data_IF_759821975541
#
_entry.id   IF_759821975541
#
_cell.length_a   1.000
_cell.length_b   1.000
_cell.length_c   1.000
_cell.angle_alpha   90.00
_cell.angle_beta   90.00
_cell.angle_gamma   90.00
#
_symmetry.space_group_name_H-M   'P 1'
#
loop_
_entity.id
_entity.type
_entity.pdbx_description
1 polymer ?
#
# COMPACT_ATOMS: atom_id res chain seq x y z
N UNK A 1 40.82 -82.00 -32.88
CA UNK A 1 41.80 -81.10 -32.42
C UNK A 1 40.81 -79.87 -32.29
N UNK A 2 40.08 -79.60 -31.40
CA UNK A 2 39.09 -78.19 -31.38
C UNK A 2 39.61 -77.27 -30.70
N UNK A 3 40.72 -76.14 -31.10
CA UNK A 3 41.46 -74.94 -30.50
C UNK A 3 40.28 -74.26 -30.47
N UNK A 4 39.63 -73.72 -29.35
CA UNK A 4 38.72 -72.37 -29.02
C UNK A 4 39.50 -71.37 -28.79
N UNK A 5 39.70 -71.04 -29.65
CA UNK A 5 40.31 -69.53 -29.99
C UNK A 5 39.37 -68.30 -29.17
N UNK A 6 40.20 -68.39 -27.84
CA UNK A 6 39.15 -66.60 -27.21
C UNK A 6 39.08 -65.56 -28.09
N UNK A 7 38.11 -64.93 -28.16
CA UNK A 7 38.49 -63.69 -28.64
C UNK A 7 39.17 -62.89 -28.03
N UNK A 8 39.67 -61.93 -27.56
CA UNK A 8 39.89 -61.12 -26.84
C UNK A 8 38.93 -59.71 -26.97
N UNK A 9 38.33 -59.86 -25.69
CA UNK A 9 37.58 -58.47 -25.40
C UNK A 9 37.87 -57.47 -24.93
N UNK A 10 38.49 -56.61 -25.57
CA UNK A 10 39.28 -55.12 -25.31
C UNK A 10 38.25 -54.66 -24.26
N UNK A 11 38.66 -54.72 -23.10
CA UNK A 11 37.81 -54.14 -21.54
C UNK A 11 38.80 -53.09 -22.11
N UNK A 12 38.20 -52.03 -23.12
CA UNK A 12 38.16 -50.43 -23.26
C UNK A 12 37.47 -50.29 -21.65
N UNK A 13 38.14 -48.82 -20.77
CA UNK A 13 37.95 -48.81 -19.70
C UNK A 13 36.62 -48.40 -19.64
N UNK A 14 35.26 -48.66 -19.82
CA UNK A 14 34.18 -48.40 -20.10
C UNK A 14 33.87 -47.27 -18.68
N UNK A 15 34.36 -47.59 -17.99
CA UNK A 15 34.54 -47.00 -16.36
C UNK A 15 34.78 -45.36 -16.70
N UNK A 16 35.86 -45.31 -17.43
CA UNK A 16 36.77 -43.90 -18.02
C UNK A 16 35.94 -42.88 -18.86
N UNK A 17 35.58 -43.84 -19.27
CA UNK A 17 34.74 -43.58 -20.81
C UNK A 17 33.29 -42.74 -20.27
N UNK A 18 33.02 -43.73 -19.18
CA UNK A 18 31.46 -43.41 -18.90
C UNK A 18 31.84 -41.75 -17.86
N UNK A 19 32.80 -41.98 -17.42
CA UNK A 19 32.99 -40.68 -16.32
C UNK A 19 33.03 -39.55 -17.09
N UNK A 20 33.58 -39.39 -18.00
CA UNK A 20 33.61 -38.58 -19.21
C UNK A 20 32.08 -38.00 -19.79
N UNK A 21 31.80 -39.02 -20.25
CA UNK A 21 30.67 -38.68 -20.87
C UNK A 21 29.79 -38.26 -20.19
N UNK A 22 29.51 -38.35 -18.80
CA UNK A 22 28.67 -37.92 -17.64
C UNK A 22 29.05 -36.47 -17.46
N UNK A 23 30.76 -36.29 -17.30
CA UNK A 23 30.92 -35.08 -17.49
C UNK A 23 30.49 -33.89 -18.04
N UNK A 24 31.19 -34.29 -19.58
CA UNK A 24 30.27 -33.71 -21.23
C UNK A 24 28.66 -33.13 -21.02
N UNK A 25 28.15 -34.41 -20.58
CA UNK A 25 26.79 -33.94 -20.50
C UNK A 25 26.11 -33.02 -19.20
N UNK A 26 27.03 -33.28 -18.04
CA UNK A 26 26.85 -31.60 -17.29
C UNK A 26 27.03 -30.46 -17.37
N UNK A 27 27.91 -30.41 -17.84
CA UNK A 27 28.83 -29.26 -18.48
C UNK A 27 27.61 -28.96 -19.62
N UNK A 28 27.20 -29.83 -20.35
CA UNK A 28 25.94 -28.96 -21.71
C UNK A 28 24.51 -28.97 -20.82
N UNK A 29 24.58 -29.85 -19.89
CA UNK A 29 23.03 -29.43 -19.30
C UNK A 29 23.52 -28.02 -18.87
N UNK A 30 24.76 -27.63 -17.78
CA UNK A 30 24.87 -26.38 -16.83
C UNK A 30 24.89 -25.51 -17.94
N UNK A 31 25.45 -25.05 -19.39
CA UNK A 31 25.31 -24.86 -20.33
C UNK A 31 24.11 -24.19 -20.90
N UNK A 32 22.94 -25.05 -21.08
CA UNK A 32 21.86 -24.85 -21.57
C UNK A 32 20.68 -24.08 -20.54
N UNK A 33 20.81 -24.58 -18.61
CA UNK A 33 20.41 -24.14 -18.16
C UNK A 33 21.06 -22.40 -17.86
N UNK A 34 22.20 -21.92 -18.29
CA UNK A 34 22.60 -20.98 -18.25
C UNK A 34 22.06 -19.90 -18.93
N UNK A 35 21.63 -20.45 -20.65
CA UNK A 35 20.97 -19.97 -21.33
C UNK A 35 19.97 -19.71 -21.15
N UNK A 36 19.13 -20.67 -21.17
CA UNK A 36 17.31 -20.75 -20.27
C UNK A 36 17.34 -19.28 -19.24
N UNK A 37 18.33 -19.39 -17.61
CA UNK A 37 18.09 -18.03 -17.23
C UNK A 37 18.24 -17.03 -17.44
N UNK A 38 19.39 -16.88 -19.25
CA UNK A 38 19.37 -15.09 -19.52
C UNK A 38 18.17 -15.16 -19.98
N UNK A 39 17.84 -16.15 -20.81
CA UNK A 39 16.46 -15.87 -21.62
C UNK A 39 15.52 -15.69 -20.69
N UNK A 40 14.80 -16.04 -19.50
CA UNK A 40 14.21 -15.71 -18.77
C UNK A 40 14.62 -14.33 -18.01
N UNK A 41 15.63 -13.99 -17.81
CA UNK A 41 15.64 -12.39 -17.18
C UNK A 41 15.09 -11.38 -18.50
N UNK A 42 15.62 -11.81 -19.56
CA UNK A 42 15.18 -10.92 -20.60
C UNK A 42 13.80 -10.92 -20.81
N UNK A 43 13.13 -11.62 -20.50
CA UNK A 43 11.73 -11.64 -20.47
C UNK A 43 11.52 -11.06 -19.45
N UNK A 44 11.36 -11.35 -18.58
CA UNK A 44 10.95 -10.72 -17.18
C UNK A 44 11.44 -9.17 -17.82
N UNK A 45 12.46 -8.46 -18.29
CA UNK A 45 12.87 -7.22 -17.87
C UNK A 45 11.91 -6.26 -19.26
N UNK A 46 11.53 -7.50 -20.04
CA UNK A 46 10.59 -6.69 -21.12
C UNK A 46 9.10 -6.59 -20.30
N UNK A 47 8.98 -7.52 -19.15
CA UNK A 47 7.58 -7.17 -19.08
C UNK A 47 7.88 -6.37 -18.15
N UNK A 48 8.66 -6.17 -16.99
CA UNK A 48 9.01 -4.94 -16.40
C UNK A 48 9.08 -3.47 -16.89
N UNK A 49 9.86 -3.37 -17.70
CA UNK A 49 9.47 -2.43 -18.69
C UNK A 49 8.15 -2.04 -19.24
N UNK A 50 6.93 -3.17 -19.49
CA UNK A 50 5.85 -2.69 -20.35
C UNK A 50 5.06 -2.16 -18.49
N UNK A 51 5.45 -2.83 -17.45
CA UNK A 51 4.90 -2.75 -16.52
C UNK A 51 4.96 -1.00 -16.01
N UNK A 52 6.03 -0.50 -16.27
CA UNK A 52 6.42 0.63 -16.12
C UNK A 52 6.01 1.91 -16.61
N UNK A 53 5.75 1.18 -18.18
CA UNK A 53 4.88 2.49 -19.19
C UNK A 53 4.00 2.55 -18.63
N UNK A 54 3.37 1.41 -18.64
CA UNK A 54 1.66 1.62 -18.08
C UNK A 54 1.40 2.34 -16.61
N UNK A 55 2.47 2.07 -15.50
CA UNK A 55 2.47 2.82 -14.67
C UNK A 55 2.96 4.40 -14.69
N UNK A 56 3.54 4.58 -15.97
CA UNK A 56 3.90 6.34 -16.04
C UNK A 56 2.45 6.76 -16.84
N UNK A 57 1.71 6.06 -17.46
CA UNK A 57 0.54 6.50 -18.14
C UNK A 57 -0.64 6.61 -17.25
N UNK A 58 -0.87 5.55 -15.92
CA UNK A 58 -1.59 6.05 -14.88
C UNK A 58 -1.47 7.29 -14.28
N UNK A 59 -0.08 7.15 -13.98
CA UNK A 59 0.42 8.32 -12.60
C UNK A 59 0.04 9.71 -13.61
N UNK A 60 0.41 9.67 -15.25
CA UNK A 60 0.39 11.16 -16.30
C UNK A 60 -1.36 11.36 -15.87
N UNK A 61 -2.22 10.75 -16.04
CA UNK A 61 -3.39 10.64 -16.15
C UNK A 61 -4.34 11.08 -14.70
N UNK A 62 -3.59 10.32 -13.42
CA UNK A 62 -4.06 10.53 -12.60
C UNK A 62 -3.63 12.24 -12.28
N UNK A 63 -2.22 12.40 -11.60
CA UNK A 63 -1.70 14.15 -12.13
C UNK A 63 -2.69 14.95 -12.96
N UNK A 64 -3.27 14.54 -14.34
CA UNK A 64 -4.17 15.40 -15.14
C UNK A 64 -5.91 15.57 -14.50
N UNK A 65 -6.49 14.41 -13.40
CA UNK A 65 -7.36 14.55 -13.06
C UNK A 65 -7.43 15.41 -12.09
N UNK A 66 -6.24 15.36 -10.87
CA UNK A 66 -6.20 15.63 -9.75
C UNK A 66 -5.89 17.29 -9.91
N UNK A 67 -5.71 17.88 -11.01
CA UNK A 67 -5.41 19.48 -11.97
C UNK A 67 -7.01 19.65 -12.07
N UNK A 68 -7.63 18.83 -12.60
CA UNK A 68 -8.77 19.10 -12.91
C UNK A 68 -10.13 19.36 -11.66
N UNK A 69 -9.85 18.25 -10.75
CA UNK A 69 -10.50 18.43 -9.31
C UNK A 69 -10.07 19.44 -8.64
N UNK A 70 -9.18 19.83 -8.66
CA UNK A 70 -8.52 20.73 -8.28
C UNK A 70 -8.83 22.35 -8.94
N UNK A 71 -8.88 22.15 -10.29
CA UNK A 71 -9.34 23.32 -10.60
C UNK A 71 -10.96 23.72 -10.73
N UNK A 72 -11.58 22.60 -10.39
CA UNK A 72 -13.34 21.89 -10.69
C UNK A 72 -13.23 22.91 -8.76
N UNK A 73 -13.07 22.57 -7.69
CA UNK A 73 -12.58 22.52 -6.24
C UNK A 73 -11.90 24.25 -6.21
N UNK A 74 -11.10 25.00 -7.00
CA UNK A 74 -11.21 26.20 -6.16
C UNK A 74 -12.08 26.96 -5.70
N UNK A 75 -12.10 27.94 -4.52
CA UNK A 75 -12.88 28.68 -4.38
C UNK A 75 -12.93 29.86 -5.36
N UNK A 76 -12.89 30.31 -6.23
CA UNK A 76 -13.22 30.75 -7.56
C UNK A 76 -14.58 29.67 -8.58
N UNK A 77 -13.76 28.53 -8.52
CA UNK A 77 -15.03 27.94 -8.98
C UNK A 77 -16.35 27.05 -8.29
N UNK A 78 -15.81 26.97 -7.62
CA UNK A 78 -16.82 26.65 -6.00
C UNK A 78 -17.67 28.28 -6.39
N UNK A 79 -17.22 29.17 -5.88
CA UNK A 79 -17.92 30.41 -5.94
C UNK A 79 -18.80 30.93 -6.75
N UNK A 80 -18.16 30.45 -8.17
CA UNK A 80 -18.99 30.51 -9.29
C UNK A 80 -20.33 29.42 -9.42
N UNK A 81 -20.35 28.26 -8.72
CA UNK A 81 -21.17 27.53 -8.65
C UNK A 81 -22.24 27.64 -7.68
N UNK A 82 -21.68 28.56 -6.45
CA UNK A 82 -22.64 28.70 -5.32
C UNK A 82 -23.81 30.09 -5.98
N UNK A 83 -23.08 30.89 -6.83
CA UNK A 83 -23.97 31.60 -7.48
C UNK A 83 -24.96 31.25 -8.56
N UNK A 84 -24.36 30.56 -9.62
CA UNK A 84 -25.08 29.86 -10.23
C UNK A 84 -26.26 28.59 -9.63
N UNK A 85 -26.24 28.33 -8.32
CA UNK A 85 -27.21 27.88 -7.41
C UNK A 85 -27.29 26.63 -7.65
N UNK A 86 -25.91 25.97 -8.51
CA UNK A 86 -25.51 24.44 -8.24
C UNK A 86 -25.17 23.91 -6.59
N UNK A 87 -24.94 24.89 -5.48
CA UNK A 87 -24.52 24.43 -4.54
C UNK A 87 -25.42 25.60 -3.68
N UNK A 88 -25.55 25.10 -2.48
CA UNK A 88 -26.53 25.51 -1.11
C UNK A 88 -25.51 24.90 0.07
N UNK A 89 -25.14 26.41 0.71
CA UNK A 89 -24.72 26.76 1.88
C UNK A 89 -25.63 26.26 2.87
N UNK A 90 -25.63 25.37 3.93
CA UNK A 90 -25.99 24.81 4.61
C UNK A 90 -25.53 25.79 6.09
N UNK A 91 -25.88 26.78 7.06
CA UNK A 91 -25.58 27.41 8.26
C UNK A 91 -25.08 26.30 9.09
N UNK A 92 -23.83 26.28 9.78
CA UNK A 92 -23.78 25.48 10.95
C UNK A 92 -24.51 25.71 11.95
N UNK A 93 -25.41 25.64 12.72
CA UNK A 93 -25.97 25.61 13.74
C UNK A 93 -25.30 26.02 15.02
N UNK A 94 -25.21 26.77 15.84
CA UNK A 94 -24.58 27.41 16.99
C UNK A 94 -24.03 26.18 17.98
N UNK A 95 -25.09 24.83 17.74
CA UNK A 95 -25.31 23.86 18.99
C UNK A 95 -23.91 22.36 18.50
N UNK A 96 -23.64 22.89 17.13
CA UNK A 96 -22.68 22.17 16.21
C UNK A 96 -21.18 22.40 16.33
N UNK A 97 -20.75 23.84 16.94
CA UNK A 97 -19.57 24.33 17.07
C UNK A 97 -19.38 23.89 18.25
N UNK A 98 -18.47 22.99 18.53
CA UNK A 98 -17.37 22.33 19.78
C UNK A 98 -16.48 23.44 20.22
N UNK A 99 -17.09 24.68 21.68
CA UNK A 99 -16.73 25.76 21.81
C UNK A 99 -15.82 25.68 23.20
N UNK A 100 -14.09 25.61 22.50
CA UNK A 100 -12.63 25.26 23.09
C UNK A 100 -12.84 25.91 24.37
N UNK A 101 -13.78 25.40 25.71
CA UNK A 101 -13.62 26.17 27.16
C UNK A 101 -11.94 26.45 27.27
N UNK A 102 -11.42 27.60 27.40
CA UNK A 102 -10.41 28.01 27.90
C UNK A 102 -9.85 27.57 29.17
N UNK A 103 -8.65 27.38 29.31
CA UNK A 103 -8.60 26.37 30.43
C UNK A 103 -8.41 27.37 31.65
N UNK A 104 -8.75 27.38 32.74
CA UNK A 104 -9.10 27.79 34.22
C UNK A 104 -7.62 27.90 34.67
N UNK A 105 -6.89 28.98 35.06
CA UNK A 105 -6.21 29.20 36.08
C UNK A 105 -5.87 28.52 37.04
N UNK A 106 -5.12 27.31 37.16
CA UNK A 106 -4.73 26.56 38.17
C UNK A 106 -5.11 26.92 39.33
N UNK A 107 -5.53 26.64 40.20
CA UNK A 107 -6.27 26.06 41.74
C UNK A 107 -5.02 25.97 42.53
N UNK A 108 -4.51 26.43 43.45
CA UNK A 108 -3.02 25.79 44.36
C UNK A 108 -3.02 24.48 44.79
N UNK A 109 -3.81 23.77 44.46
CA UNK A 109 -3.87 21.80 45.22
C UNK A 109 -3.03 21.27 44.07
N UNK A 110 -2.39 22.17 42.70
CA UNK A 110 -1.23 20.99 41.88
C UNK A 110 -1.90 19.98 41.33
N UNK A 111 -3.33 19.57 41.03
CA UNK A 111 -3.84 19.26 39.81
C UNK A 111 -4.06 19.84 38.61
N UNK A 112 -3.11 19.48 37.73
CA UNK A 112 -2.72 20.06 36.33
C UNK A 112 -4.24 18.99 35.83
N UNK A 113 -5.66 19.73 35.73
CA UNK A 113 -7.05 19.32 35.18
C UNK A 113 -6.46 19.70 33.78
N UNK A 114 -6.11 18.33 32.74
CA UNK A 114 -6.32 18.96 31.24
C UNK A 114 -7.70 19.10 31.07
N UNK A 115 -7.66 19.75 29.96
CA UNK A 115 -9.47 19.62 29.17
C UNK A 115 -9.96 18.48 28.90
N UNK A 116 -10.63 17.45 29.87
CA UNK A 116 -11.04 16.45 29.59
C UNK A 116 -12.80 17.07 29.45
N UNK A 117 -12.98 16.55 27.90
CA UNK A 117 -14.12 16.79 27.38
C UNK A 117 -15.46 15.75 28.34
N UNK A 118 -16.39 16.42 28.96
CA UNK A 118 -17.11 15.87 29.72
C UNK A 118 -18.56 15.75 29.39
N UNK A 119 -18.88 14.54 28.68
CA UNK A 119 -20.44 14.16 27.92
C UNK A 119 -21.57 14.46 29.06
N UNK A 120 -21.04 14.28 30.45
CA UNK A 120 -22.04 13.79 30.84
C UNK A 120 -22.75 14.87 32.03
N UNK A 121 -22.52 15.91 32.07
CA UNK A 121 -22.77 17.66 32.41
C UNK A 121 -24.48 17.99 32.21
N UNK A 122 -25.02 16.67 31.35
CA UNK A 122 -26.70 17.16 31.78
C UNK A 122 -27.03 16.73 32.60
N UNK A 123 -27.70 17.05 33.73
CA UNK A 123 -28.63 16.72 34.09
C UNK A 123 -28.16 17.72 35.66
N UNK A 124 -28.89 18.23 36.36
CA UNK A 124 -29.01 19.06 37.59
C UNK A 124 -29.79 20.05 36.98
N UNK A 125 -31.38 19.67 36.80
CA UNK A 125 -32.88 20.45 36.85
C UNK A 125 -33.37 20.53 38.58
N UNK A 126 -33.51 21.56 38.53
CA UNK A 126 -34.76 22.09 39.75
C UNK A 126 -34.63 21.55 40.78
N UNK A 127 -33.79 21.93 42.16
CA UNK A 127 -33.92 21.94 43.72
C UNK A 127 -35.02 23.48 43.73
N UNK A 128 -36.48 23.68 43.76
CA UNK A 128 -36.99 24.49 44.13
C UNK A 128 -37.86 24.53 45.19
N UNK A 129 -37.74 25.42 46.17
CA UNK A 129 -37.74 25.55 47.46
C UNK A 129 -39.32 25.36 47.72
N UNK A 130 -40.00 24.64 47.81
CA UNK A 130 -41.38 24.55 48.35
C UNK A 130 -42.11 25.03 49.61
N UNK A 131 -42.28 26.33 50.22
CA UNK A 131 -42.55 26.68 51.10
C UNK A 131 -43.92 26.24 51.60
N UNK A 132 -43.97 25.46 52.45
CA UNK A 132 -45.29 25.06 53.20
C UNK A 132 -46.03 25.93 54.11
N UNK A 133 -46.62 26.47 54.25
CA UNK A 133 -47.59 27.87 54.80
C UNK A 133 -49.45 27.47 54.90
N UNK A 134 -49.43 26.96 56.06
CA UNK A 134 -51.07 26.91 56.45
C UNK A 134 -51.90 25.46 56.25
#
# INVERSE_FOLDING_TARGET
MNQNRRRPSNTIEVNFLARWLVLVFMIGLAGLFFVYLKNQQHSIGDQTRGIESELREAEALNASLDAKITGMTSRGALQRRLEEGYLKLEGIRDTAIARITPAQPAEPDGVLRTASHDPDSRFDTEASPRTMNR
#
